data_IF_758115841983
#
_entry.id   IF_758115841983
#
_cell.length_a   1.000
_cell.length_b   1.000
_cell.length_c   1.000
_cell.angle_alpha   90.00
_cell.angle_beta   90.00
_cell.angle_gamma   90.00
#
_symmetry.space_group_name_H-M   'P 1'
#
loop_
_entity.id
_entity.type
_entity.pdbx_description
1 polymer ?
#
# COMPACT_ATOMS: atom_id res chain seq x y z
N UNK A 1 -13.84 -6.41 -18.04
CA UNK A 1 -14.61 -7.31 -17.50
C UNK A 1 -14.08 -7.89 -16.09
N UNK A 2 -14.92 -7.35 -14.89
CA UNK A 2 -14.13 -7.64 -13.54
C UNK A 2 -14.48 -9.15 -13.22
N UNK A 3 -13.84 -10.15 -12.69
CA UNK A 3 -14.34 -11.19 -11.93
C UNK A 3 -14.03 -11.20 -10.66
N UNK A 4 -15.01 -11.08 -9.91
CA UNK A 4 -15.22 -10.92 -8.64
C UNK A 4 -15.34 -12.70 -8.20
N UNK A 5 -15.27 -12.72 -7.44
CA UNK A 5 -15.07 -14.55 -6.89
C UNK A 5 -16.50 -13.93 -5.98
N UNK A 6 -17.37 -15.05 -5.78
CA UNK A 6 -18.60 -15.03 -4.89
C UNK A 6 -18.28 -15.62 -3.81
N UNK A 7 -17.16 -16.08 -3.16
CA UNK A 7 -16.66 -15.98 -1.94
C UNK A 7 -15.64 -14.77 -1.43
N UNK A 8 -15.91 -13.35 -1.15
CA UNK A 8 -15.33 -12.48 -1.03
C UNK A 8 -15.33 -12.31 0.60
N UNK A 9 -15.06 -13.27 1.31
CA UNK A 9 -14.56 -12.74 2.82
C UNK A 9 -14.48 -11.50 3.15
N UNK A 10 -13.19 -11.00 2.24
CA UNK A 10 -12.31 -9.97 3.06
C UNK A 10 -11.98 -9.10 1.91
N UNK A 11 -12.13 -7.72 1.77
CA UNK A 11 -11.45 -7.07 0.60
C UNK A 11 -10.60 -6.30 1.23
N UNK A 12 -9.52 -6.26 0.06
CA UNK A 12 -8.25 -4.79 0.59
C UNK A 12 -8.76 -3.39 0.97
N UNK A 13 -8.02 -3.58 2.25
CA UNK A 13 -7.72 -2.02 2.85
C UNK A 13 -6.80 -1.55 2.71
N UNK A 14 -6.83 -0.07 3.28
CA UNK A 14 -5.15 0.67 3.65
C UNK A 14 -4.36 -0.09 4.65
N UNK A 15 -3.27 0.02 4.69
CA UNK A 15 -3.24 -0.59 5.54
C UNK A 15 -2.58 -2.51 5.40
N UNK A 16 -3.69 -3.03 4.80
CA UNK A 16 -3.12 -4.21 4.04
C UNK A 16 -1.86 -4.85 3.54
N UNK A 17 -1.67 -6.12 3.20
CA UNK A 17 -0.28 -6.41 2.34
C UNK A 17 -1.12 -7.32 1.37
N UNK A 18 -1.29 -6.90 0.37
CA UNK A 18 -1.76 -7.54 -0.86
C UNK A 18 -0.26 -7.92 -1.82
N UNK A 19 -0.68 -9.14 -2.15
CA UNK A 19 0.34 -10.18 -2.54
C UNK A 19 -0.64 -10.85 -3.95
N UNK A 20 0.03 -9.72 -5.24
CA UNK A 20 -0.62 -9.63 -6.41
C UNK A 20 0.29 -10.57 -7.72
N UNK A 21 0.17 -11.17 -8.57
CA UNK A 21 0.07 -10.84 -10.34
C UNK A 21 -0.42 -9.56 -10.13
N UNK A 22 0.77 -9.36 -11.81
CA UNK A 22 0.42 -7.86 -12.57
C UNK A 22 0.98 -8.34 -13.72
N UNK A 23 0.63 -8.02 -14.66
CA UNK A 23 0.92 -7.31 -16.18
C UNK A 23 0.84 -6.16 -16.79
N UNK A 24 1.68 -5.26 -17.18
CA UNK A 24 1.46 -3.86 -17.32
C UNK A 24 1.63 -3.64 -18.91
N UNK A 25 0.77 -3.06 -19.69
CA UNK A 25 0.25 -3.28 -21.06
C UNK A 25 0.24 -1.63 -21.08
N UNK A 26 1.01 -1.09 -22.23
CA UNK A 26 0.85 0.21 -23.23
C UNK A 26 -0.71 0.09 -23.35
N UNK A 27 -1.33 1.59 -23.95
CA UNK A 27 -2.80 1.20 -24.82
C UNK A 27 -2.47 0.52 -26.39
N UNK A 28 -1.21 0.46 -27.10
CA UNK A 28 -1.01 -0.20 -28.29
C UNK A 28 -0.75 -1.89 -28.01
N UNK A 29 -0.88 -2.55 -26.77
CA UNK A 29 -0.85 -3.66 -26.12
C UNK A 29 0.62 -4.07 -25.91
N UNK A 30 1.33 -3.51 -25.91
CA UNK A 30 2.91 -3.55 -25.80
C UNK A 30 3.21 -3.90 -24.35
N UNK A 31 3.36 -5.08 -23.78
CA UNK A 31 3.92 -5.42 -22.12
C UNK A 31 5.41 -4.90 -21.98
N UNK A 32 4.97 -3.59 -21.08
CA UNK A 32 6.76 -3.59 -20.66
C UNK A 32 6.94 -3.64 -19.36
N UNK A 33 5.82 -4.76 -18.51
CA UNK A 33 6.53 -5.63 -17.00
C UNK A 33 5.40 -6.23 -17.15
N UNK A 34 5.99 -7.79 -16.21
CA UNK A 34 4.98 -8.87 -15.92
C UNK A 34 5.73 -9.52 -14.51
N UNK A 35 4.64 -9.71 -13.66
CA UNK A 35 5.19 -10.47 -12.51
C UNK A 35 4.96 -11.86 -12.78
N UNK A 36 3.90 -12.52 -13.87
CA UNK A 36 3.96 -13.70 -14.42
C UNK A 36 5.32 -14.61 -14.87
N UNK A 37 6.07 -15.79 -14.42
CA UNK A 37 6.90 -16.20 -14.49
C UNK A 37 8.31 -15.50 -13.36
N UNK A 38 7.66 -14.88 -12.14
CA UNK A 38 8.51 -14.92 -11.29
C UNK A 38 7.56 -14.91 -10.19
N UNK A 39 7.94 -14.82 -8.91
CA UNK A 39 7.64 -14.61 -7.85
C UNK A 39 6.14 -13.71 -7.43
N UNK A 40 5.42 -13.77 -6.98
CA UNK A 40 3.90 -12.57 -6.65
C UNK A 40 5.15 -11.39 -6.13
N UNK A 41 4.42 -10.36 -6.20
CA UNK A 41 4.72 -9.24 -5.77
C UNK A 41 4.02 -9.08 -4.76
N UNK A 42 4.43 -8.82 -3.26
CA UNK A 42 3.88 -8.20 -2.51
C UNK A 42 3.64 -7.25 -2.40
N UNK A 43 3.06 -6.19 -1.66
CA UNK A 43 3.22 -4.62 -1.50
C UNK A 43 1.92 -4.27 -0.43
N UNK A 44 1.99 -2.97 0.71
CA UNK A 44 1.39 -2.49 1.57
C UNK A 44 0.25 -1.40 0.27
N UNK A 45 -0.74 -1.74 0.60
CA UNK A 45 -2.06 -1.03 0.40
C UNK A 45 -2.12 0.19 0.87
N UNK A 46 -2.08 1.57 0.28
CA UNK A 46 -1.76 2.57 0.79
C UNK A 46 -0.93 3.52 1.02
N UNK A 47 0.21 2.36 1.14
CA UNK A 47 1.57 2.73 1.63
C UNK A 47 2.64 3.38 0.16
N UNK A 48 2.02 3.67 -0.44
CA UNK A 48 2.72 4.63 -1.44
C UNK A 48 3.84 4.10 -2.07
N UNK A 49 4.04 2.80 -2.21
CA UNK A 49 5.23 1.96 -2.13
C UNK A 49 5.25 1.42 -4.26
N UNK A 50 3.82 2.35 -4.82
CA UNK A 50 3.83 1.35 -6.03
C UNK A 50 3.23 3.09 -7.01
N UNK A 51 2.77 2.67 -7.96
CA UNK A 51 2.29 4.02 -8.66
C UNK A 51 0.85 4.31 -8.04
N UNK A 52 0.24 5.38 -7.91
CA UNK A 52 -1.03 5.80 -7.43
C UNK A 52 -2.03 5.16 -8.36
N UNK A 53 -2.21 4.80 -8.97
CA UNK A 53 -3.47 4.01 -9.81
C UNK A 53 -3.50 2.55 -9.36
N UNK A 54 -2.31 2.02 -9.09
CA UNK A 54 -2.64 0.46 -9.12
C UNK A 54 -2.86 0.37 -7.14
N UNK A 55 -1.89 1.34 -6.63
CA UNK A 55 -2.36 1.61 -5.13
C UNK A 55 -3.70 1.49 -4.59
N UNK A 56 -4.38 2.60 -5.41
CA UNK A 56 -5.62 3.17 -5.26
C UNK A 56 -6.56 2.02 -5.80
N UNK A 57 -6.21 1.58 -6.49
CA UNK A 57 -7.12 0.35 -7.95
C UNK A 57 -7.51 -0.87 -7.29
N UNK A 58 -6.25 -1.36 -6.53
CA UNK A 58 -6.71 -2.81 -5.32
C UNK A 58 -7.70 -2.93 -4.23
N UNK A 59 -8.01 -1.50 -3.91
CA UNK A 59 -8.56 -1.08 -2.41
C UNK A 59 -9.98 -1.88 -3.16
N UNK A 60 -10.76 -2.59 -2.38
CA UNK A 60 -11.87 -3.44 -2.62
C UNK A 60 -11.96 -5.06 -3.12
N UNK A 61 -10.18 -4.71 -3.87
CA UNK A 61 -10.44 -6.08 -4.19
C UNK A 61 -10.51 -7.09 -3.21
N UNK A 62 -10.60 -8.73 -3.96
CA UNK A 62 -10.47 -9.67 -2.99
C UNK A 62 -9.64 -10.66 -3.27
N UNK A 63 -9.06 -11.61 -2.18
CA UNK A 63 -7.94 -12.84 -2.79
C UNK A 63 -9.03 -13.61 -4.14
N UNK A 64 -8.46 -14.09 -4.90
CA UNK A 64 -8.67 -14.71 -6.34
C UNK A 64 -9.69 -13.85 -7.15
N UNK A 65 -9.31 -12.08 -6.92
CA UNK A 65 -9.91 -11.54 -7.98
C UNK A 65 -9.38 -10.90 -9.01
N UNK A 66 -9.79 -11.02 -10.14
CA UNK A 66 -8.52 -10.35 -11.18
C UNK A 66 -9.62 -8.82 -12.16
N UNK A 67 -8.63 -8.18 -12.03
CA UNK A 67 -8.96 -6.72 -12.26
C UNK A 67 -8.28 -5.79 -13.04
N UNK A 68 -8.89 -5.33 -14.40
CA UNK A 68 -8.03 -4.75 -15.17
C UNK A 68 -8.17 -3.13 -14.80
N UNK A 69 -6.62 -2.40 -14.24
CA UNK A 69 -6.89 -1.16 -14.27
C UNK A 69 -6.72 -0.08 -15.40
N UNK A 70 -7.18 0.41 -15.77
CA UNK A 70 -6.72 2.02 -16.58
C UNK A 70 -6.56 3.11 -15.84
N UNK A 71 -4.96 3.71 -16.34
CA UNK A 71 -4.52 4.83 -15.37
C UNK A 71 -4.15 5.69 -16.26
N UNK A 72 -4.69 7.12 -16.41
CA UNK A 72 -4.49 7.63 -17.01
C UNK A 72 -2.24 8.17 -16.38
N UNK A 73 -1.83 9.02 -17.03
CA UNK A 73 -0.40 9.19 -16.66
C UNK A 73 -0.50 9.73 -15.46
N UNK A 74 -0.80 10.32 -14.79
CA UNK A 74 -0.51 11.31 -13.22
C UNK A 74 -1.02 10.30 -12.56
N UNK A 75 -1.69 9.07 -12.92
CA UNK A 75 -1.46 8.00 -11.71
C UNK A 75 -0.54 6.66 -11.84
N UNK A 76 0.10 7.33 -13.24
CA UNK A 76 1.11 6.46 -13.23
C UNK A 76 2.46 6.72 -13.29
N UNK A 77 3.27 6.91 -14.42
CA UNK A 77 4.91 7.25 -14.43
C UNK A 77 4.61 8.30 -15.17
N UNK A 78 3.36 9.65 -15.42
CA UNK A 78 3.26 11.16 -15.44
C UNK A 78 4.68 11.76 -16.66
N UNK A 79 5.01 13.08 -16.95
CA UNK A 79 5.81 13.10 -18.08
C UNK A 79 6.66 12.72 -17.91
N UNK A 80 7.37 11.82 -17.07
CA UNK A 80 8.85 11.50 -16.89
C UNK A 80 9.14 9.97 -17.87
N UNK A 81 7.68 9.38 -17.59
CA UNK A 81 7.85 7.94 -17.93
C UNK A 81 8.61 6.85 -17.41
N UNK A 82 9.31 5.83 -18.06
CA UNK A 82 10.00 5.26 -17.40
C UNK A 82 10.73 4.01 -18.44
N UNK A 83 12.24 4.49 -18.60
CA UNK A 83 12.61 4.38 -19.58
C UNK A 83 13.44 2.76 -19.59
N UNK A 84 13.69 1.94 -19.98
CA UNK A 84 13.57 2.69 -22.04
C UNK A 84 12.16 1.95 -22.33
N UNK A 85 11.06 1.71 -21.20
CA UNK A 85 10.07 0.81 -21.71
C UNK A 85 8.59 1.29 -21.41
N UNK A 86 8.33 2.68 -21.01
CA UNK A 86 7.78 3.19 -20.86
C UNK A 86 7.95 4.71 -21.26
N UNK A 87 7.15 5.25 -22.11
CA UNK A 87 7.42 6.91 -22.78
C UNK A 87 6.73 7.77 -21.92
N UNK A 88 6.93 8.92 -21.80
CA UNK A 88 6.13 9.67 -21.22
C UNK A 88 5.16 10.13 -21.49
N UNK A 89 4.08 10.34 -20.31
CA UNK A 89 2.85 10.60 -20.67
C UNK A 89 1.86 9.35 -20.89
N UNK A 90 2.15 8.49 -21.01
CA UNK A 90 1.51 7.10 -21.25
C UNK A 90 0.49 7.07 -20.12
N UNK A 91 -0.73 6.71 -21.13
CA UNK A 91 -1.84 5.55 -20.43
C UNK A 91 -1.03 4.17 -20.12
N UNK A 92 -1.87 4.15 -18.89
CA UNK A 92 -1.23 2.00 -19.06
C UNK A 92 -2.52 1.44 -18.78
N UNK A 93 -2.18 0.50 -18.96
CA UNK A 93 -3.15 -0.71 -18.53
C UNK A 93 -2.56 -1.99 -17.42
N UNK A 94 -3.03 -2.35 -16.23
CA UNK A 94 -2.58 -3.41 -15.68
C UNK A 94 -3.59 -4.25 -14.88
N UNK A 95 -3.49 -5.71 -15.71
CA UNK A 95 -4.45 -6.41 -15.26
C UNK A 95 -3.59 -6.85 -14.30
N UNK A 96 -4.25 -6.93 -13.10
CA UNK A 96 -3.78 -7.46 -11.78
C UNK A 96 -5.04 -8.39 -11.17
N UNK A 97 -4.25 -9.91 -10.94
CA UNK A 97 -4.61 -10.75 -10.28
C UNK A 97 -4.43 -10.77 -8.77
N UNK A 98 -5.02 -10.95 -7.80
CA UNK A 98 -5.05 -10.55 -6.30
C UNK A 98 -4.50 -12.34 -5.87
N UNK A 99 -3.58 -12.34 -5.72
CA UNK A 99 -3.62 -14.01 -5.05
C UNK A 99 -3.92 -13.98 -3.62
N UNK A 100 -3.20 -13.31 -2.75
CA UNK A 100 -3.47 -13.29 -1.03
C UNK A 100 -4.01 -12.03 -0.49
N UNK A 101 -4.71 -11.87 0.40
CA UNK A 101 -4.68 -10.67 1.30
C UNK A 101 -4.32 -10.84 2.96
N UNK A 102 -3.12 -10.06 3.46
CA UNK A 102 -2.95 -10.38 4.67
C UNK A 102 -3.32 -8.91 5.53
N UNK A 103 -3.64 -9.42 6.61
CA UNK A 103 -4.11 -8.07 7.59
C UNK A 103 -3.17 -6.76 7.02
N UNK A 104 -3.59 -5.77 8.42
CA UNK A 104 -2.66 -4.90 8.76
C UNK A 104 -1.66 -5.41 9.29
N UNK A 105 -0.21 -5.80 8.68
CA UNK A 105 0.97 -6.05 9.82
C UNK A 105 1.15 -5.16 10.74
N UNK A 106 0.92 -5.54 11.60
CA UNK A 106 1.42 -5.00 13.19
C UNK A 106 2.33 -3.66 12.54
N UNK A 107 2.29 -2.58 13.00
CA UNK A 107 3.68 -1.89 12.50
C UNK A 107 4.79 -2.70 13.39
N UNK A 108 5.50 -3.39 12.58
CA UNK A 108 6.87 -3.85 12.89
C UNK A 108 7.17 -3.20 14.29
N UNK A 109 7.62 -3.47 16.07
CA UNK A 109 7.41 -3.03 16.74
C UNK A 109 8.66 -2.23 16.87
N UNK A 110 8.67 -0.95 17.06
CA UNK A 110 9.81 0.03 16.43
C UNK A 110 11.16 -0.44 17.03
N UNK A 111 12.45 -0.42 16.96
CA UNK A 111 13.36 -0.77 18.11
C UNK A 111 13.97 0.44 18.76
N UNK A 112 13.57 1.71 17.84
CA UNK A 112 13.41 3.22 18.20
C UNK A 112 12.50 3.81 18.68
N UNK A 113 11.34 3.00 19.12
CA UNK A 113 10.00 3.61 19.99
C UNK A 113 10.61 4.53 21.00
N UNK A 114 10.50 5.80 21.24
CA UNK A 114 10.72 6.86 22.12
C UNK A 114 10.56 6.63 23.21
N UNK A 115 11.61 5.69 24.50
CA UNK A 115 11.30 5.96 25.56
C UNK A 115 10.38 7.07 26.21
N UNK A 116 9.28 6.51 26.23
CA UNK A 116 8.57 7.63 26.91
C UNK A 116 9.01 8.29 28.03
N UNK A 117 8.71 9.78 28.24
CA UNK A 117 9.77 10.54 28.97
C UNK A 117 9.72 10.15 30.47
N UNK A 118 10.09 10.00 31.36
CA UNK A 118 10.32 9.77 32.39
C UNK A 118 10.58 11.28 32.87
N UNK A 119 10.01 12.27 32.17
CA UNK A 119 10.39 13.65 32.68
C UNK A 119 8.60 13.51 33.11
N UNK A 120 7.54 13.09 33.30
CA UNK A 120 6.39 13.39 33.24
C UNK A 120 5.96 13.21 34.66
N UNK A 121 7.16 12.11 35.77
CA UNK A 121 6.83 11.49 37.03
C UNK A 121 7.47 13.26 37.99
N UNK A 122 8.02 14.03 37.59
CA UNK A 122 9.29 14.82 38.13
C UNK A 122 8.10 16.49 38.30
N UNK A 123 7.75 16.64 38.01
CA UNK A 123 6.83 17.11 38.05
C UNK A 123 5.54 17.16 38.59
N UNK A 124 5.05 16.04 38.48
CA UNK A 124 3.95 15.71 39.73
C UNK A 124 4.62 15.44 41.04
N UNK A 125 5.55 14.93 40.56
CA UNK A 125 6.43 14.54 42.71
C UNK A 125 6.50 16.08 42.94
N UNK A 126 7.00 17.24 42.19
CA UNK A 126 7.42 18.39 42.69
C UNK A 126 6.01 19.09 43.53
N UNK A 127 4.96 19.09 42.53
CA UNK A 127 3.69 20.19 43.54
C UNK A 127 3.00 19.58 44.45
N UNK A 128 3.20 18.45 44.40
CA UNK A 128 2.28 17.69 46.36
C UNK A 128 3.33 17.84 46.99
N UNK A 129 4.88 18.14 46.80
CA UNK A 129 5.68 18.61 47.95
C UNK A 129 5.32 20.17 48.19
N UNK A 130 4.40 20.92 47.67
CA UNK A 130 4.20 22.27 48.49
C UNK A 130 2.99 22.67 48.37
N UNK A 131 2.12 22.04 48.00
CA UNK A 131 0.60 21.67 48.77
C UNK A 131 0.44 21.01 50.20
N UNK A 132 1.13 19.88 50.37
CA UNK A 132 1.10 19.17 51.98
C UNK A 132 2.27 19.75 53.19
N UNK A 133 2.59 21.04 52.12
CA UNK A 133 4.06 21.50 53.46
C UNK A 133 3.38 22.88 54.21
N UNK A 134 2.14 23.54 54.16
CA UNK A 134 2.02 24.35 55.02
C UNK A 134 0.99 24.27 56.53
N UNK A 135 2.01 24.17 57.57
CA UNK A 135 1.84 24.69 58.62
C UNK A 135 2.11 25.86 58.87
#
# INVERSE_FOLDING_TARGET
>A
MQFVPSNCSRTAKVGDTATVHYTGTLTNGTQFDSSRGRAPFAFQVGGHSVIPGVDYGVIGMCAGENRTLTMVPELGYGAKGAPPTVPPNSTLKFDVEMISLAGPVAPAPNPLAPLAPIVTTFLQQGLQQILNGKK
#
